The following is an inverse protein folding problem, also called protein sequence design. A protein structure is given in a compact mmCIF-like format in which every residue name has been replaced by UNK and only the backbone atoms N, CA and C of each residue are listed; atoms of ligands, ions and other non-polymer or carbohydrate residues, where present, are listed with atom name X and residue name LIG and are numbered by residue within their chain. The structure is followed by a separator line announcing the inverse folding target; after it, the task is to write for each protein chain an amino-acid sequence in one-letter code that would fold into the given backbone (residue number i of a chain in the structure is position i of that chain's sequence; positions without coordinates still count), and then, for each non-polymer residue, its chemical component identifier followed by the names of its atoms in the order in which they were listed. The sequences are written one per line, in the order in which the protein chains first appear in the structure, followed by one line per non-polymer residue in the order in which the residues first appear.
data_IF_227861506640
#
_entry.id   IF_227861506640
#
_cell.length_a   1.000
_cell.length_b   1.000
_cell.length_c   1.000
_cell.angle_alpha   90.00
_cell.angle_beta   90.00
_cell.angle_gamma   90.00
#
_symmetry.space_group_name_H-M   'P 1'
#
loop_
_entity.id
_entity.type
_entity.pdbx_description
1 polymer ?
#
# COMPACT_ATOMS: atom_id res chain seq x y z
N UNK A 1 -18.14 -1.83 7.56
CA UNK A 1 -17.46 -2.45 6.27
C UNK A 1 -16.01 -2.31 6.00
N UNK A 2 -15.37 -2.89 6.17
CA UNK A 2 -13.54 -2.75 6.67
C UNK A 2 -13.29 -2.66 5.37
N UNK A 3 -12.18 -1.15 5.25
CA UNK A 3 -12.09 -0.67 3.76
C UNK A 3 -10.05 -1.22 4.13
N UNK A 4 -9.71 -2.18 2.51
CA UNK A 4 -8.52 -2.25 2.49
C UNK A 4 -7.83 -1.52 1.47
N UNK A 5 -6.75 -0.74 1.93
CA UNK A 5 -6.16 0.37 1.42
C UNK A 5 -4.70 -0.61 0.81
N UNK A 6 -4.91 -0.35 -0.60
CA UNK A 6 -3.74 -1.37 -1.05
C UNK A 6 -2.54 -0.05 -2.31
N UNK A 7 -1.77 0.48 -1.49
CA UNK A 7 -0.71 1.39 -1.43
C UNK A 7 0.31 0.92 -3.03
N UNK A 8 0.94 0.82 -3.54
CA UNK A 8 1.59 0.08 -4.86
C UNK A 8 2.38 1.67 -5.26
N UNK A 9 3.69 1.07 -5.64
CA UNK A 9 4.92 1.26 -6.54
C UNK A 9 5.34 0.53 -7.72
N UNK A 10 4.72 0.61 -8.99
CA UNK A 10 4.45 -0.28 -9.86
C UNK A 10 6.16 0.13 -11.05
N UNK A 11 6.95 0.40 -11.03
CA UNK A 11 7.68 1.37 -12.09
C UNK A 11 8.15 0.43 -13.32
N UNK A 12 7.48 -1.26 -12.67
CA UNK A 12 8.16 -2.20 -14.13
C UNK A 12 6.66 -3.16 -14.07
N UNK A 13 6.88 -4.10 -15.30
CA UNK A 13 6.11 -5.24 -15.79
C UNK A 13 5.47 -6.16 -14.73
N UNK A 14 6.60 -6.31 -13.81
CA UNK A 14 6.98 -7.50 -12.91
C UNK A 14 5.98 -7.13 -11.43
N UNK A 15 6.47 -5.87 -11.45
CA UNK A 15 5.60 -4.89 -10.29
C UNK A 15 4.06 -5.16 -11.04
N UNK A 16 3.53 -4.54 -11.95
CA UNK A 16 2.12 -4.37 -12.46
C UNK A 16 1.63 -5.81 -12.59
N UNK A 17 2.33 -6.94 -12.56
CA UNK A 17 1.85 -8.25 -12.92
C UNK A 17 1.27 -8.76 -11.13
N UNK A 18 2.27 -8.42 -10.00
CA UNK A 18 2.33 -8.86 -8.62
C UNK A 18 1.00 -7.56 -8.30
N UNK A 19 1.15 -6.68 -8.71
CA UNK A 19 0.28 -5.66 -8.22
C UNK A 19 -1.35 -6.35 -8.53
N UNK A 20 -1.53 -6.39 -10.12
CA UNK A 20 -2.70 -7.48 -10.80
C UNK A 20 -3.27 -8.44 -9.47
N UNK A 21 -2.61 -9.50 -9.25
CA UNK A 21 -2.44 -10.71 -8.82
C UNK A 21 -2.93 -10.10 -7.33
N UNK A 22 -2.49 -9.32 -6.54
CA UNK A 22 -2.79 -8.68 -5.27
C UNK A 22 -4.33 -8.16 -5.04
N UNK A 23 -4.79 -7.22 -6.50
CA UNK A 23 -5.99 -6.79 -6.84
C UNK A 23 -6.76 -8.25 -6.89
N UNK A 24 -6.51 -8.69 -7.86
CA UNK A 24 -7.55 -10.09 -8.02
C UNK A 24 -7.94 -11.09 -7.22
N UNK A 25 -7.09 -11.07 -5.81
CA UNK A 25 -7.03 -11.81 -4.68
C UNK A 25 -8.07 -10.80 -3.51
N UNK A 26 -7.49 -9.54 -3.43
CA UNK A 26 -8.10 -8.76 -2.70
C UNK A 26 -9.48 -8.70 -2.80
N UNK A 27 -9.97 -8.47 -4.30
CA UNK A 27 -11.58 -8.43 -5.24
C UNK A 27 -11.90 -9.85 -5.21
N UNK A 28 -11.83 -10.72 -4.58
CA UNK A 28 -12.30 -12.03 -5.12
C UNK A 28 -13.59 -12.38 -4.46
N UNK A 29 -14.63 -12.36 -4.81
CA UNK A 29 -16.13 -12.91 -5.07
C UNK A 29 -16.50 -13.31 -3.33
N UNK A 30 -15.55 -14.72 -2.75
CA UNK A 30 -16.01 -14.94 -1.72
C UNK A 30 -15.44 -13.76 -0.22
N UNK A 31 -14.73 -13.24 -0.82
CA UNK A 31 -14.35 -12.16 0.21
C UNK A 31 -15.43 -10.96 0.44
N UNK A 32 -16.37 -11.11 1.54
CA UNK A 32 -17.05 -10.42 1.89
C UNK A 32 -17.19 -9.25 2.95
N UNK A 33 -17.66 -8.03 2.51
CA UNK A 33 -17.59 -6.85 3.51
C UNK A 33 -16.19 -6.76 3.52
N UNK A 34 -15.39 -6.18 2.80
CA UNK A 34 -14.12 -5.20 2.38
C UNK A 34 -14.04 -4.65 1.28
N UNK A 35 -14.20 -3.70 1.57
CA UNK A 35 -14.07 -2.04 0.47
C UNK A 35 -12.64 -2.31 -0.07
N UNK A 36 -12.13 -2.30 -1.01
CA UNK A 36 -10.93 -2.50 -1.58
C UNK A 36 -10.55 -1.04 -2.32
N UNK A 37 -9.69 0.10 -1.59
CA UNK A 37 -9.03 1.09 -2.22
C UNK A 37 -7.99 0.96 -2.38
N UNK A 38 -7.17 1.45 -4.19
CA UNK A 38 -6.27 1.64 -4.40
C UNK A 38 -5.70 2.73 -4.98
N UNK A 39 -4.19 3.51 -4.35
CA UNK A 39 -3.65 4.06 -4.73
C UNK A 39 -2.38 4.14 -5.00
N UNK A 40 -1.53 5.05 -5.78
CA UNK A 40 -0.16 5.63 -6.47
C UNK A 40 0.62 5.64 -5.10
N UNK A 41 1.66 5.14 -5.18
CA UNK A 41 2.60 5.43 -3.44
C UNK A 41 2.64 7.17 -3.28
N UNK A 42 2.84 7.58 -4.89
CA UNK A 42 2.81 9.05 -4.63
C UNK A 42 1.49 10.18 -4.58
N UNK A 43 0.69 9.59 -4.75
CA UNK A 43 -1.05 9.84 -4.23
C UNK A 43 -1.95 9.93 -3.53
N UNK A 44 -1.02 8.77 -2.22
CA UNK A 44 -2.20 8.65 -0.97
C UNK A 44 -1.47 9.56 -0.13
N UNK A 45 -2.52 9.93 0.90
CA UNK A 45 -2.67 10.59 1.70
C UNK A 45 -2.77 10.26 2.49
N UNK A 46 -2.70 10.68 4.03
CA UNK A 46 -2.86 10.64 5.43
C UNK A 46 -4.23 10.39 5.44
N UNK A 47 -5.38 10.65 5.22
CA UNK A 47 -6.63 10.51 5.14
C UNK A 47 -7.18 8.82 4.88
N UNK A 48 -6.45 8.73 3.70
CA UNK A 48 -6.42 7.29 2.86
C UNK A 48 -5.84 6.16 4.06
N UNK A 49 -4.82 6.60 4.70
CA UNK A 49 -4.42 5.85 5.72
C UNK A 49 -5.49 5.55 7.00
N UNK A 50 -6.16 6.39 7.29
CA UNK A 50 -6.45 7.16 8.74
C UNK A 50 -8.23 5.97 8.40
N UNK A 51 -8.75 6.22 7.41
CA UNK A 51 -9.37 5.91 7.11
C UNK A 51 -9.95 4.24 6.73
N UNK A 52 -9.10 3.73 6.46
CA UNK A 52 -8.55 2.42 6.33
C UNK A 52 -8.36 1.24 7.29
N UNK A 53 -8.93 0.39 7.59
CA UNK A 53 -8.57 -0.95 8.28
C UNK A 53 -7.50 -1.93 8.37
N UNK A 54 -7.01 -1.92 6.83
CA UNK A 54 -5.82 -2.41 6.58
C UNK A 54 -5.40 -2.45 5.71
N UNK A 55 -3.68 -2.26 5.11
CA UNK A 55 -2.70 -2.00 4.55
C UNK A 55 -2.11 -3.08 3.90
N UNK A 56 -1.65 -2.95 2.37
CA UNK A 56 -1.04 -3.70 1.57
C UNK A 56 -0.37 -2.99 1.09
N UNK A 57 1.10 -3.48 0.81
CA UNK A 57 2.06 -2.39 0.58
C UNK A 57 3.19 -3.01 -0.50
N UNK A 58 2.56 -2.59 -1.90
CA UNK A 58 3.42 -3.36 -3.17
C UNK A 58 4.51 -2.00 -3.03
N UNK A 59 5.54 -3.02 -2.88
CA UNK A 59 7.04 -1.87 -3.56
C UNK A 59 8.16 -2.80 -4.51
N UNK A 60 8.70 -2.70 -5.47
CA UNK A 60 9.86 -2.94 -5.89
C UNK A 60 10.82 -3.58 -4.59
N UNK A 61 11.35 -4.00 -4.60
CA UNK A 61 13.30 -3.93 -4.23
C UNK A 61 13.82 -3.15 -4.39
N UNK A 62 14.21 -1.74 -4.23
CA UNK A 62 15.45 -1.15 -4.90
C UNK A 62 16.64 -0.90 -4.40
N UNK A 63 17.61 -1.56 -4.78
CA UNK A 63 19.09 -1.53 -4.33
C UNK A 63 19.11 -2.10 -2.36
N UNK A 64 18.12 -3.77 -2.55
CA UNK A 64 17.95 -4.36 -0.99
C UNK A 64 17.15 -3.83 -0.06
N UNK A 65 16.03 -2.95 -0.40
CA UNK A 65 14.97 -2.07 0.33
C UNK A 65 13.59 -1.48 -0.15
N UNK A 66 12.93 -1.41 0.85
CA UNK A 66 11.82 -0.48 0.08
C UNK A 66 11.85 0.74 -0.93
N UNK A 67 11.18 1.11 -2.30
CA UNK A 67 11.04 1.79 -3.43
C UNK A 67 11.20 3.58 -2.10
N UNK A 68 12.11 4.12 -3.06
CA UNK A 68 12.13 5.40 -2.49
C UNK A 68 11.00 6.06 -2.28
N UNK A 69 9.97 6.10 -3.91
CA UNK A 69 8.41 6.33 -3.60
C UNK A 69 7.65 5.92 -2.63
N UNK A 70 7.99 4.56 -1.87
CA UNK A 70 7.20 4.26 -0.67
C UNK A 70 8.09 4.71 0.37
N UNK A 71 8.76 4.84 0.30
CA UNK A 71 9.47 5.87 1.49
C UNK A 71 9.11 7.13 1.86
N UNK A 72 8.65 7.84 0.73
CA UNK A 72 7.76 9.11 0.75
C UNK A 72 6.90 9.11 1.44
N UNK A 73 6.45 7.85 1.94
CA UNK A 73 4.88 7.96 2.42
C UNK A 73 5.67 7.90 3.53
N UNK A 74 6.09 6.67 4.34
CA UNK A 74 6.79 7.03 5.52
C UNK A 74 7.37 8.33 6.28
N UNK A 75 8.05 9.23 5.58
CA UNK A 75 8.70 10.17 5.88
C UNK A 75 7.51 11.17 6.15
N UNK A 76 6.50 11.16 4.96
CA UNK A 76 6.22 12.43 4.86
C UNK A 76 4.69 12.28 5.42
N UNK A 77 3.99 10.83 5.96
CA UNK A 77 3.03 10.85 6.60
C UNK A 77 2.58 10.63 8.19
N UNK A 78 2.44 11.65 8.77
CA UNK A 78 2.40 11.39 10.28
C UNK A 78 1.70 10.32 10.96
N UNK A 79 0.84 9.98 10.34
CA UNK A 79 -0.15 8.45 10.38
C UNK A 79 0.95 7.02 10.86
N UNK A 80 1.41 7.47 9.22
CA UNK A 80 2.81 6.15 9.40
C UNK A 80 3.93 6.37 10.17
N UNK A 81 4.62 7.97 10.32
CA UNK A 81 6.13 7.78 10.78
C UNK A 81 6.00 7.56 12.53
N UNK A 82 5.16 7.31 13.08
CA UNK A 82 4.76 6.91 14.60
C UNK A 82 5.14 5.61 14.92
N UNK A 83 4.55 4.48 13.98
CA UNK A 83 4.90 3.13 13.84
C UNK A 83 6.07 2.40 13.59
N UNK A 84 6.91 3.02 12.55
CA UNK A 84 8.33 2.81 12.10
C UNK A 84 9.23 2.88 12.87
N UNK A 85 9.16 4.07 13.36
CA UNK A 85 10.76 4.81 14.67
C UNK A 85 10.70 3.49 15.66
N UNK A 86 9.63 2.63 16.01
CA UNK A 86 9.52 1.88 17.07
C UNK A 86 10.27 0.54 16.81
N UNK A 87 10.20 0.35 15.65
CA UNK A 87 10.78 -1.54 14.70
C UNK A 87 12.02 -1.17 14.18
N UNK A 88 13.18 -0.51 14.52
CA UNK A 88 13.98 -0.41 13.94
C UNK A 88 14.78 -0.30 15.13
#
# INVERSE_FOLDING_TARGET
MATLLIVHHTPSPHCQAMFEAVVSGATDPEIKGVDVVRRAALSVSTSDFLDADGYVLGTPANLGSISGALKHLSCDNPAIRCSWRSAA
#
